data_IF_027167232548
#
_entry.id   IF_027167232548
#
_cell.length_a   1.000
_cell.length_b   1.000
_cell.length_c   1.000
_cell.angle_alpha   90.00
_cell.angle_beta   90.00
_cell.angle_gamma   90.00
#
_symmetry.space_group_name_H-M   'P 1'
#
loop_
_entity.id
_entity.type
_entity.pdbx_description
1 polymer ?
#
# COMPACT_ATOMS: atom_id res chain seq x y z
N UNK A 1 -7.83 0.10 20.23
CA UNK A 1 -6.58 -0.85 19.80
C UNK A 1 -6.83 -1.80 18.48
N UNK A 2 -6.45 -1.79 17.47
CA UNK A 2 -6.61 -3.14 16.64
C UNK A 2 -6.16 -4.29 17.03
N UNK A 3 -6.81 -4.93 16.85
CA UNK A 3 -6.27 -6.83 17.21
C UNK A 3 -5.16 -7.45 16.80
N UNK A 4 -4.23 -7.60 17.90
CA UNK A 4 -2.82 -8.16 17.33
C UNK A 4 -2.57 -8.98 15.51
N UNK A 5 -3.26 -9.59 15.56
CA UNK A 5 -3.72 -9.99 13.84
C UNK A 5 -3.55 -9.01 13.29
N UNK A 6 -4.69 -7.66 12.70
CA UNK A 6 -5.07 -6.91 11.90
C UNK A 6 -3.45 -6.43 11.99
N UNK A 7 -3.25 -5.92 13.27
CA UNK A 7 -1.66 -5.48 13.45
C UNK A 7 -0.66 -5.62 12.43
N UNK A 8 -0.37 -7.21 12.67
CA UNK A 8 0.45 -7.80 11.82
C UNK A 8 0.33 -7.76 10.13
N UNK A 9 -0.58 -8.02 10.08
CA UNK A 9 -0.99 -7.73 8.44
C UNK A 9 -0.90 -6.40 8.24
N UNK A 10 -1.22 -5.14 8.51
CA UNK A 10 -0.74 -3.72 8.64
C UNK A 10 0.91 -3.21 8.76
N UNK A 11 1.33 -3.97 9.48
CA UNK A 11 2.58 -4.12 9.76
C UNK A 11 4.02 -4.84 8.92
N UNK A 12 3.39 -6.01 8.23
CA UNK A 12 3.79 -6.74 7.20
C UNK A 12 3.89 -5.82 5.86
N UNK A 13 2.09 -5.29 5.35
CA UNK A 13 1.75 -4.81 4.59
C UNK A 13 2.87 -3.27 4.62
N UNK A 14 3.08 -2.53 5.66
CA UNK A 14 3.85 -1.66 5.55
C UNK A 14 5.35 -1.65 5.15
N UNK A 15 5.64 -2.63 5.52
CA UNK A 15 6.79 -3.25 5.09
C UNK A 15 7.61 -3.07 4.12
N UNK A 16 6.21 -4.14 3.22
CA UNK A 16 6.07 -4.00 1.76
C UNK A 16 6.19 -2.88 0.76
N UNK A 17 5.20 -1.99 1.27
CA UNK A 17 5.55 -1.07 0.59
C UNK A 17 6.62 -0.08 0.93
N UNK A 18 7.59 -0.06 2.16
CA UNK A 18 8.62 0.47 2.31
C UNK A 18 9.97 -0.14 1.38
N UNK A 19 9.47 -1.63 1.10
CA UNK A 19 10.37 -1.68 -0.13
C UNK A 19 10.13 -1.64 -1.40
N UNK A 20 8.78 -1.36 -1.88
CA UNK A 20 8.51 -0.86 -3.19
C UNK A 20 8.34 0.86 -3.33
N UNK A 21 9.21 1.73 -2.21
CA UNK A 21 8.98 2.70 -2.62
C UNK A 21 10.53 3.24 -3.12
N UNK A 22 11.64 2.27 -2.08
CA UNK A 22 12.91 2.01 -2.50
C UNK A 22 13.06 2.33 -4.23
N UNK A 23 11.63 1.89 -4.81
CA UNK A 23 11.88 1.32 -6.66
C UNK A 23 12.24 2.43 -7.66
N UNK A 24 12.94 3.48 -6.95
CA UNK A 24 14.16 3.92 -8.03
C UNK A 24 15.39 3.45 -7.74
N UNK A 25 15.72 2.91 -7.18
CA UNK A 25 17.35 2.08 -6.77
C UNK A 25 16.94 1.12 -7.74
N UNK A 26 15.66 0.87 -7.70
CA UNK A 26 15.44 -0.76 -8.28
C UNK A 26 15.79 -1.19 -9.89
N UNK A 27 16.15 -2.06 -9.96
CA UNK A 27 16.22 -2.89 -11.28
C UNK A 27 14.46 -2.81 -11.88
N UNK A 28 14.31 -3.24 -13.27
CA UNK A 28 12.92 -3.33 -13.60
C UNK A 28 12.42 -4.71 -12.99
N UNK A 29 13.19 -5.56 -13.06
CA UNK A 29 12.49 -7.18 -12.53
C UNK A 29 12.71 -6.82 -10.58
N UNK A 30 13.47 -6.18 -10.59
CA UNK A 30 13.42 -5.88 -8.39
C UNK A 30 11.64 -5.29 -8.58
N UNK A 31 11.51 -4.40 -9.24
CA UNK A 31 10.31 -3.48 -8.90
C UNK A 31 9.37 -4.51 -9.16
N UNK A 32 9.52 -5.12 -10.43
CA UNK A 32 8.21 -6.04 -10.57
C UNK A 32 7.98 -7.52 -9.72
N UNK A 33 9.07 -7.12 -8.91
CA UNK A 33 8.74 -8.14 -7.53
C UNK A 33 8.09 -7.96 -6.93
N UNK A 34 8.64 -6.63 -6.19
CA UNK A 34 8.29 -6.13 -5.01
C UNK A 34 6.89 -5.34 -5.26
N UNK A 35 6.18 -5.13 -6.33
CA UNK A 35 5.01 -4.73 -6.56
C UNK A 35 4.30 -6.04 -6.28
N UNK A 36 4.37 -6.96 -7.12
CA UNK A 36 3.70 -8.19 -7.28
C UNK A 36 3.69 -8.89 -5.27
N UNK A 37 4.49 -8.70 -4.71
CA UNK A 37 4.32 -8.65 -3.29
C UNK A 37 3.60 -7.77 -2.85
N UNK A 38 3.27 -6.58 -2.95
CA UNK A 38 2.63 -5.45 -2.65
C UNK A 38 0.99 -6.02 -2.74
N UNK A 39 0.98 -6.28 -4.27
CA UNK A 39 -0.43 -6.97 -4.66
C UNK A 39 -1.00 -7.98 -3.91
N UNK A 40 -0.15 -9.42 -3.70
CA UNK A 40 -0.64 -10.38 -3.32
C UNK A 40 -0.99 -10.01 -1.98
N UNK A 41 -0.21 -9.35 -0.98
CA UNK A 41 -0.74 -9.07 0.51
C UNK A 41 -1.65 -8.17 0.74
N UNK A 42 -1.95 -7.24 -0.38
CA UNK A 42 -3.14 -6.62 -0.10
C UNK A 42 -4.17 -7.67 -0.64
N UNK A 43 -4.40 -8.23 -1.68
CA UNK A 43 -5.30 -8.85 -2.06
C UNK A 43 -5.84 -10.44 -1.17
N UNK A 44 -4.70 -10.87 -0.30
CA UNK A 44 -4.99 -12.34 0.20
C UNK A 44 -4.71 -11.88 1.98
N UNK A 45 -4.24 -10.55 2.16
CA UNK A 45 -4.01 -10.64 3.73
C UNK A 45 -5.17 -9.47 3.96
N UNK A 46 -5.37 -8.08 3.28
CA UNK A 46 -5.62 -6.88 3.72
C UNK A 46 -7.05 -6.52 3.33
N UNK A 47 -7.81 -7.61 2.01
CA UNK A 47 -8.94 -7.84 1.46
C UNK A 47 -9.57 -8.80 2.69
N UNK A 48 -8.81 -9.50 3.06
CA UNK A 48 -9.63 -10.42 3.77
C UNK A 48 -9.78 -10.37 5.25
N UNK A 49 -9.49 -8.74 6.15
CA UNK A 49 -9.69 -8.24 7.07
C UNK A 49 -11.55 -8.00 6.87
N UNK A 50 -12.20 -8.18 8.16
CA UNK A 50 -13.50 -8.06 8.07
C UNK A 50 -13.80 -6.80 9.36
N UNK A 51 -15.04 -6.68 9.67
CA UNK A 51 -15.12 -5.66 10.83
C UNK A 51 -16.33 -6.67 11.91
N UNK A 52 -16.33 -7.58 11.73
CA UNK A 52 -17.16 -9.17 12.29
C UNK A 52 -16.37 -9.06 13.72
N UNK A 53 -14.81 -9.19 14.04
CA UNK A 53 -14.36 -9.07 15.00
C UNK A 53 -13.81 -7.92 15.56
N UNK A 54 -14.24 -7.04 15.28
CA UNK A 54 -14.13 -5.38 15.75
C UNK A 54 -15.22 -5.09 16.56
N UNK A 55 -14.77 -4.46 17.90
CA UNK A 55 -15.43 -3.48 18.64
C UNK A 55 -15.93 -2.09 17.93
N UNK A 56 -17.22 -1.71 17.75
CA UNK A 56 -17.92 -0.87 16.93
C UNK A 56 -17.68 0.03 17.09
N UNK A 57 -16.23 1.16 17.87
CA UNK A 57 -15.79 2.20 18.15
C UNK A 57 -14.20 2.47 17.31
N UNK A 58 -13.82 0.91 17.44
CA UNK A 58 -12.97 0.40 16.31
C UNK A 58 -13.43 1.19 14.99
N UNK A 59 -14.24 -0.03 14.57
CA UNK A 59 -15.40 -0.13 13.16
C UNK A 59 -15.06 1.54 12.65
N UNK A 60 -15.80 2.01 13.07
CA UNK A 60 -15.71 3.33 13.22
C UNK A 60 -14.68 4.68 12.71
N UNK A 61 -13.70 4.15 13.00
CA UNK A 61 -11.88 4.74 12.38
C UNK A 61 -11.89 3.74 11.70
N UNK A 62 -11.76 2.16 11.47
CA UNK A 62 -11.11 1.65 10.81
C UNK A 62 -11.45 1.73 9.29
N UNK A 63 -13.01 1.21 9.33
CA UNK A 63 -13.59 1.65 7.95
C UNK A 63 -13.34 2.18 6.68
N UNK A 64 -13.59 3.68 7.14
CA UNK A 64 -12.68 4.60 6.62
C UNK A 64 -11.42 4.35 5.54
N UNK A 65 -10.63 4.35 6.65
CA UNK A 65 -9.13 4.16 6.37
C UNK A 65 -8.97 2.94 5.47
N UNK A 66 -9.86 1.49 5.97
CA UNK A 66 -9.57 0.24 4.82
C UNK A 66 -10.07 0.64 3.24
N UNK A 67 -11.41 1.88 3.52
CA UNK A 67 -11.94 2.02 2.34
C UNK A 67 -11.01 3.08 1.08
N UNK A 68 -10.14 3.90 2.10
CA UNK A 68 -8.66 4.27 1.19
C UNK A 68 -7.95 3.76 0.99
N UNK A 69 -7.63 2.89 1.60
CA UNK A 69 -6.54 2.01 1.09
C UNK A 69 -6.59 0.98 -0.09
N UNK A 70 -8.34 1.29 -0.13
CA UNK A 70 -8.51 0.31 -1.00
C UNK A 70 -8.03 1.00 -2.52
N UNK A 71 -9.52 2.21 -2.38
CA UNK A 71 -9.08 3.31 -3.53
C UNK A 71 -7.79 3.54 -3.74
N UNK A 72 -7.05 3.65 -3.20
CA UNK A 72 -5.72 4.04 -3.48
C UNK A 72 -4.66 2.34 -4.10
N UNK A 73 -5.02 1.38 -3.47
CA UNK A 73 -4.63 0.36 -4.02
C UNK A 73 -4.99 0.61 -5.53
N UNK A 74 -6.28 0.36 -6.09
CA UNK A 74 -6.33 0.47 -7.14
C UNK A 74 -5.74 1.63 -8.42
N UNK A 75 -5.64 3.03 -7.91
CA UNK A 75 -4.87 3.67 -8.27
C UNK A 75 -3.11 3.49 -8.59
N UNK A 76 -2.16 2.95 -7.37
CA UNK A 76 -1.53 2.40 -7.36
C UNK A 76 -1.26 1.37 -8.46
N UNK A 77 -1.77 0.32 -8.52
CA UNK A 77 -1.95 -0.57 -10.09
C UNK A 77 -2.35 0.01 -10.80
N UNK A 78 -2.97 1.17 -11.32
CA UNK A 78 -2.92 1.92 -12.59
C UNK A 78 -1.59 2.84 -12.72
N UNK A 79 -1.00 3.43 -11.77
CA UNK A 79 0.35 3.79 -12.04
C UNK A 79 1.30 2.85 -12.30
N UNK A 80 1.54 1.77 -11.66
CA UNK A 80 2.19 0.58 -12.26
C UNK A 80 2.30 0.35 -13.51
N UNK A 81 0.91 0.25 -14.35
CA UNK A 81 0.81 -0.11 -15.55
C UNK A 81 1.18 0.89 -16.36
N UNK A 82 1.15 2.23 -15.78
CA UNK A 82 1.18 2.88 -16.70
C UNK A 82 3.10 3.41 -17.10
N UNK A 83 3.44 3.25 -15.53
CA UNK A 83 5.35 3.29 -15.14
C UNK A 83 5.64 2.33 -16.16
N UNK A 84 4.85 0.97 -16.31
CA UNK A 84 5.42 -0.43 -17.20
C UNK A 84 5.38 -0.01 -18.80
N UNK A 85 4.45 0.60 -19.31
CA UNK A 85 3.96 0.98 -20.21
C UNK A 85 4.65 1.76 -21.41
N UNK A 86 5.60 2.98 -20.31
CA UNK A 86 6.04 4.33 -20.87
C UNK A 86 7.26 3.84 -21.25
N UNK A 87 7.68 4.67 -22.34
CA UNK A 87 8.85 4.39 -23.07
C UNK A 87 9.91 5.97 -23.13
N UNK A 88 9.18 6.78 -22.68
CA UNK A 88 10.03 8.34 -22.81
C UNK A 88 10.23 8.48 -21.43
N UNK A 89 11.78 8.63 -20.98
CA UNK A 89 12.60 8.86 -19.83
C UNK A 89 11.77 9.86 -18.77
N UNK A 90 11.44 11.06 -19.63
CA UNK A 90 10.58 12.11 -18.74
C UNK A 90 9.56 11.79 -18.28
N UNK A 91 8.77 10.99 -18.88
CA UNK A 91 7.48 10.76 -18.44
C UNK A 91 7.26 9.19 -17.56
N UNK A 92 8.83 8.33 -17.46
CA UNK A 92 8.79 7.60 -16.28
C UNK A 92 9.14 8.14 -15.19
N UNK A 93 9.94 9.31 -14.98
CA UNK A 93 10.28 9.78 -14.34
C UNK A 93 9.24 10.21 -13.09
N UNK A 94 8.42 11.31 -14.13
CA UNK A 94 6.88 12.03 -13.59
C UNK A 94 6.21 10.94 -12.37
N UNK A 95 6.27 9.68 -13.59
CA UNK A 95 5.27 8.39 -13.36
C UNK A 95 5.88 7.77 -11.91
N UNK A 96 6.89 7.97 -11.93
CA UNK A 96 7.83 6.62 -10.72
C UNK A 96 7.28 8.09 -9.43
N UNK A 97 7.58 9.49 -9.84
CA UNK A 97 6.99 10.34 -8.75
C UNK A 97 5.94 9.99 -8.08
N UNK A 98 5.05 9.79 -8.79
CA UNK A 98 3.72 9.70 -8.52
C UNK A 98 3.17 8.53 -8.09
N UNK A 99 3.96 7.55 -8.50
CA UNK A 99 3.83 6.19 -7.95
C UNK A 99 4.27 5.89 -6.39
N UNK A 100 5.08 6.46 -5.92
CA UNK A 100 6.23 6.73 -4.53
C UNK A 100 5.38 7.72 -3.93
N UNK A 101 4.72 8.74 -4.69
CA UNK A 101 3.93 9.65 -3.89
C UNK A 101 2.67 8.86 -3.04
N UNK A 102 2.41 7.97 -4.01
CA UNK A 102 1.25 7.03 -3.71
C UNK A 102 1.17 6.13 -2.66
N UNK A 103 2.47 5.56 -2.56
CA UNK A 103 3.29 4.74 -1.66
C UNK A 103 3.30 5.66 -0.47
N UNK A 104 3.74 6.94 -0.20
CA UNK A 104 3.57 7.25 1.00
C UNK A 104 2.53 7.17 1.89
N UNK A 105 1.57 7.82 0.37
CA UNK A 105 -0.05 8.09 0.85
C UNK A 105 -0.55 6.70 1.92
N UNK A 106 -0.20 5.58 1.40
CA UNK A 106 -0.90 4.24 1.88
C UNK A 106 -0.28 3.99 2.52
N UNK A 107 1.18 3.96 3.17
CA UNK A 107 1.60 3.92 4.36
C UNK A 107 1.46 4.80 5.30
N UNK A 108 1.22 6.38 5.37
CA UNK A 108 0.84 7.33 6.36
C UNK A 108 -0.75 6.19 6.54
N UNK A 109 -1.88 5.42 5.81
CA UNK A 109 -2.92 4.90 6.09
C UNK A 109 -2.55 3.67 7.44
N UNK A 110 -1.58 2.94 7.02
CA UNK A 110 -1.06 2.00 7.82
C UNK A 110 -0.74 2.12 9.36
N UNK A 111 0.06 3.76 8.98
CA UNK A 111 0.80 4.07 10.17
C UNK A 111 -0.37 4.71 11.53
N UNK A 112 -1.20 4.95 10.78
CA UNK A 112 -2.55 5.32 11.72
C UNK A 112 -3.07 4.48 12.41
N UNK A 113 -3.54 3.54 11.49
CA UNK A 113 -3.85 2.12 12.10
C UNK A 113 -3.30 1.42 13.29
N UNK A 114 -1.58 1.28 12.58
CA UNK A 114 -1.14 0.82 13.65
C UNK A 114 -0.28 1.75 15.12
N UNK A 115 -0.92 2.99 15.09
CA UNK A 115 -1.26 3.71 16.03
C UNK A 115 0.47 4.43 16.14
N UNK A 116 1.56 4.19 15.37
CA UNK A 116 2.97 4.78 14.83
C UNK A 116 2.79 6.07 14.66
N UNK A 117 3.15 7.03 15.09
CA UNK A 117 3.62 8.29 14.95
C UNK A 117 4.90 8.66 14.07
N UNK A 118 4.98 9.16 13.22
CA UNK A 118 6.49 9.60 12.59
C UNK A 118 7.39 10.60 13.23
#
# INVERSE_FOLDING_TARGET
>A
MLPSSYKEVYQNFLEALKSLQEAEKLSTEERITAFARVEHMFQNQLLTLTDEELDPNIVSRWLPIQTELHRMFKLLATDWLFLRSSRQVSTQKERLKLFCDRIEQMSKFCRILLEETD
#
